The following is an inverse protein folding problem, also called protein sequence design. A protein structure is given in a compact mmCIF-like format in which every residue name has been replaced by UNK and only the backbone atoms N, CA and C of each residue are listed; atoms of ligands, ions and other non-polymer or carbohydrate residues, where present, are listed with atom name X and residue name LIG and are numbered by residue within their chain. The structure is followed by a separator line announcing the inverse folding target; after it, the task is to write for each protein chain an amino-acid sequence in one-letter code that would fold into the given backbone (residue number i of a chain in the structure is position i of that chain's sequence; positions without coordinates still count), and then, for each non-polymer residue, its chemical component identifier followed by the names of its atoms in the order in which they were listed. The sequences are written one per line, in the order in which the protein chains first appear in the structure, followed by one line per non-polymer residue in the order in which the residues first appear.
data_IF_995117945051
#
_entry.id   IF_995117945051
#
_cell.length_a   1.000
_cell.length_b   1.000
_cell.length_c   1.000
_cell.angle_alpha   90.00
_cell.angle_beta   90.00
_cell.angle_gamma   90.00
#
_symmetry.space_group_name_H-M   'P 1'
#
loop_
_entity.id
_entity.type
_entity.pdbx_description
1 polymer ?
#
# COMPACT_ATOMS: atom_id res chain seq x y z
N UNK A 1 16.10 -2.38 40.10
CA UNK A 1 16.12 -1.43 39.26
C UNK A 1 14.68 -1.59 38.57
N UNK A 2 14.12 -0.18 38.80
CA UNK A 2 12.57 -0.34 37.83
C UNK A 2 13.18 0.57 36.11
N UNK A 3 12.89 -1.07 35.38
CA UNK A 3 12.78 -0.15 34.12
C UNK A 3 11.84 1.10 33.65
N UNK A 4 12.83 2.29 33.68
CA UNK A 4 12.07 3.55 33.51
C UNK A 4 12.31 3.36 31.33
N UNK A 5 11.06 3.58 31.26
CA UNK A 5 11.00 4.05 29.81
C UNK A 5 10.46 4.90 29.44
N UNK A 6 11.10 5.90 28.79
CA UNK A 6 11.01 7.15 28.07
C UNK A 6 10.18 6.80 26.78
N UNK A 7 8.69 6.72 27.03
CA UNK A 7 8.09 6.20 25.85
C UNK A 7 7.10 8.38 25.25
N UNK A 8 7.94 8.96 24.29
CA UNK A 8 7.20 9.94 23.91
C UNK A 8 5.47 9.54 23.94
N UNK A 9 4.56 10.29 24.00
CA UNK A 9 2.73 10.38 23.81
C UNK A 9 2.75 10.29 21.97
N UNK A 10 3.65 10.66 21.49
CA UNK A 10 2.98 11.09 20.22
C UNK A 10 3.76 9.53 19.40
N UNK A 11 3.49 8.63 19.69
CA UNK A 11 3.99 7.68 18.75
C UNK A 11 3.06 6.99 18.30
N UNK A 12 2.68 7.33 16.99
CA UNK A 12 1.92 7.01 15.89
C UNK A 12 2.62 5.42 15.75
N UNK A 13 1.14 4.83 15.80
CA UNK A 13 1.10 3.06 15.29
C UNK A 13 1.69 3.38 13.31
N UNK A 14 2.55 2.31 13.24
CA UNK A 14 3.12 2.62 11.93
C UNK A 14 3.80 3.42 10.96
N UNK A 15 3.81 4.42 12.33
CA UNK A 15 4.44 5.99 11.55
C UNK A 15 5.55 5.17 10.80
N UNK A 16 6.60 4.20 11.07
CA UNK A 16 8.08 4.17 10.04
C UNK A 16 7.52 3.82 9.20
N UNK A 17 6.59 3.25 8.79
CA UNK A 17 6.14 2.50 7.00
C UNK A 17 6.26 4.08 6.47
N UNK A 18 6.19 5.63 6.86
CA UNK A 18 6.05 6.47 5.92
C UNK A 18 7.52 6.76 4.95
N UNK A 19 8.52 6.27 5.84
CA UNK A 19 9.89 6.48 4.86
C UNK A 19 9.48 5.43 3.72
N UNK A 20 9.20 4.58 4.26
CA UNK A 20 9.69 3.49 3.36
C UNK A 20 8.25 3.43 2.13
N UNK A 21 7.25 3.84 2.22
CA UNK A 21 6.36 4.23 1.36
C UNK A 21 6.69 5.49 0.11
N UNK A 22 7.51 6.70 0.68
CA UNK A 22 8.39 7.59 0.15
C UNK A 22 9.02 7.34 -0.85
N UNK A 23 10.08 6.09 -0.13
CA UNK A 23 10.90 5.68 -0.82
C UNK A 23 10.77 5.11 -1.94
N UNK A 24 9.49 3.72 -1.88
CA UNK A 24 8.31 3.34 -2.79
C UNK A 24 8.02 3.98 -3.80
N UNK A 25 7.52 5.64 -3.85
CA UNK A 25 7.41 6.77 -4.88
C UNK A 25 8.52 7.51 -5.32
N UNK A 26 9.54 7.35 -4.74
CA UNK A 26 10.79 7.88 -5.44
C UNK A 26 11.29 7.18 -6.18
N UNK A 27 11.17 5.62 -6.51
CA UNK A 27 11.80 4.31 -7.16
C UNK A 27 11.14 3.87 -8.01
N UNK A 28 9.91 3.38 -7.78
CA UNK A 28 9.00 2.46 -8.03
C UNK A 28 8.15 3.06 -8.95
N UNK A 29 7.11 4.47 -8.48
CA UNK A 29 5.91 4.71 -8.79
C UNK A 29 6.08 4.80 -10.12
N UNK A 30 6.86 5.64 -10.97
CA UNK A 30 6.83 6.27 -12.37
C UNK A 30 6.93 5.17 -12.97
N UNK A 31 7.86 3.99 -12.83
CA UNK A 31 7.68 2.59 -13.54
C UNK A 31 6.41 1.85 -13.84
N UNK A 32 5.91 1.86 -12.50
CA UNK A 32 4.63 1.19 -12.42
C UNK A 32 3.60 1.51 -13.42
N UNK A 33 3.72 2.85 -12.94
CA UNK A 33 2.71 3.37 -14.19
C UNK A 33 2.93 4.08 -15.52
N UNK A 34 4.29 3.96 -16.01
CA UNK A 34 4.57 4.22 -17.05
C UNK A 34 4.88 2.81 -17.76
N UNK A 35 5.15 1.65 -17.22
CA UNK A 35 4.75 0.35 -17.65
C UNK A 35 3.12 -0.31 -17.68
N UNK A 36 2.09 -0.22 -16.92
CA UNK A 36 0.95 -0.28 -16.86
C UNK A 36 -0.04 0.28 -16.76
N UNK A 37 0.86 1.70 -17.80
CA UNK A 37 -0.05 2.67 -18.08
C UNK A 37 -1.34 3.47 -17.36
N UNK A 38 -2.20 4.17 -17.60
CA UNK A 38 -3.25 5.02 -17.04
C UNK A 38 -4.46 4.06 -16.92
N UNK A 39 -4.80 3.61 -15.20
CA UNK A 39 -5.85 2.73 -14.83
C UNK A 39 -7.28 3.58 -14.86
N UNK A 40 -7.31 5.20 -14.57
CA UNK A 40 -8.31 5.97 -14.69
C UNK A 40 -8.07 7.17 -15.22
N UNK A 41 -9.17 7.49 -16.33
CA UNK A 41 -9.19 8.89 -17.03
C UNK A 41 -9.22 9.72 -16.42
N UNK A 42 -10.44 9.76 -15.42
CA UNK A 42 -10.85 11.61 -14.53
C UNK A 42 -10.47 10.71 -13.00
N UNK A 43 -11.12 10.17 -12.38
CA UNK A 43 -10.83 10.19 -10.85
C UNK A 43 -10.79 8.63 -10.63
N UNK A 44 -9.95 8.35 -9.75
CA UNK A 44 -9.22 6.88 -9.89
C UNK A 44 -7.71 6.79 -8.63
N UNK A 45 -7.35 5.67 -8.24
CA UNK A 45 -5.98 5.53 -8.13
C UNK A 45 -5.48 4.97 -9.04
N UNK A 46 -4.17 5.24 -9.44
CA UNK A 46 -3.17 4.95 -10.10
C UNK A 46 -2.53 3.58 -10.02
N UNK A 47 -1.72 3.01 -10.52
CA UNK A 47 -1.09 1.52 -9.90
C UNK A 47 -0.33 1.42 -9.02
N UNK A 48 0.28 2.66 -8.93
CA UNK A 48 1.46 2.58 -7.88
C UNK A 48 1.05 2.99 -7.01
N UNK A 49 -0.19 3.77 -6.47
CA UNK A 49 -0.41 4.07 -5.18
C UNK A 49 -1.49 2.74 -5.11
N UNK A 50 -2.03 2.46 -6.02
CA UNK A 50 -2.90 0.61 -5.93
C UNK A 50 -1.85 -0.51 -4.86
N UNK A 51 -0.48 -0.32 -5.59
CA UNK A 51 0.36 -1.39 -5.24
C UNK A 51 1.04 -0.63 -4.14
N UNK A 52 1.10 0.15 -3.60
CA UNK A 52 1.34 1.07 -2.43
C UNK A 52 0.89 0.83 -1.13
N UNK A 53 -0.31 0.56 -1.71
CA UNK A 53 -1.38 0.48 -0.45
C UNK A 53 -1.92 -1.65 -0.22
N UNK A 54 -1.33 -1.88 -1.20
CA UNK A 54 -0.91 -3.79 -1.12
C UNK A 54 -0.25 -3.79 -0.08
N UNK A 55 0.99 -2.93 -0.74
CA UNK A 55 2.62 -3.30 0.07
C UNK A 55 2.53 -2.59 1.37
N UNK A 56 1.60 -1.90 1.91
CA UNK A 56 1.28 -1.41 3.27
C UNK A 56 1.10 -2.49 4.17
N UNK A 57 -0.33 -3.52 3.59
CA UNK A 57 -0.59 -4.38 4.26
C UNK A 57 0.33 -5.58 4.58
N UNK A 58 1.36 -5.97 3.91
CA UNK A 58 2.30 -6.60 4.44
C UNK A 58 3.47 -6.62 4.57
N UNK A 59 3.58 -4.80 4.73
CA UNK A 59 4.83 -4.35 5.15
C UNK A 59 4.46 -3.82 6.94
N UNK A 60 3.03 -4.02 7.15
CA UNK A 60 2.49 -3.56 8.68
C UNK A 60 2.28 -5.44 9.41
N UNK A 61 2.68 -6.65 8.23
CA UNK A 61 2.48 -7.74 9.08
C UNK A 61 1.00 -8.34 8.80
N UNK A 62 0.21 -7.94 7.78
CA UNK A 62 -1.01 -8.42 7.85
C UNK A 62 -1.21 -9.27 6.79
N UNK A 63 -2.06 -10.08 6.61
CA UNK A 63 -2.53 -11.32 5.87
C UNK A 63 -3.48 -11.28 4.90
N UNK A 64 -4.40 -10.08 5.06
CA UNK A 64 -5.59 -10.12 4.26
C UNK A 64 -5.75 -8.61 3.93
N UNK A 65 -5.96 -8.79 2.63
CA UNK A 65 -6.29 -7.36 1.86
C UNK A 65 -7.08 -5.94 2.89
N UNK A 66 -8.08 -6.82 3.66
CA UNK A 66 -9.07 -6.06 4.31
C UNK A 66 -8.68 -5.48 5.37
N UNK A 67 -7.74 -5.71 5.70
CA UNK A 67 -6.27 -5.34 6.84
C UNK A 67 -6.26 -3.64 6.08
N UNK A 68 -5.83 -3.84 5.08
CA UNK A 68 -5.94 -1.91 5.11
C UNK A 68 -7.07 -1.15 4.87
N UNK A 69 -8.13 -1.51 4.94
CA UNK A 69 -9.29 -0.72 5.06
C UNK A 69 -9.85 -0.54 6.68
N UNK A 70 -9.78 -2.00 7.38
CA UNK A 70 -10.31 -2.19 8.59
C UNK A 70 -9.16 -1.41 9.79
N UNK A 71 -7.55 -1.64 9.74
CA UNK A 71 -6.62 -1.25 10.43
C UNK A 71 -5.81 -0.25 10.14
N UNK A 72 -5.33 -0.24 8.70
CA UNK A 72 -4.45 0.74 8.70
C UNK A 72 -4.72 2.05 7.77
N UNK A 73 -5.69 1.94 7.06
CA UNK A 73 -6.48 3.12 6.46
C UNK A 73 -6.11 4.58 7.71
N UNK A 74 -6.78 4.39 8.63
CA UNK A 74 -6.48 5.02 9.77
C UNK A 74 -5.57 5.95 10.29
N UNK A 75 -4.05 4.58 10.13
CA UNK A 75 -3.10 5.37 10.63
C UNK A 75 -2.17 5.77 9.26
N UNK A 76 -2.44 5.44 8.27
CA UNK A 76 -2.10 6.04 7.21
C UNK A 76 -2.61 7.18 6.69
N UNK A 77 -3.87 7.74 6.34
CA UNK A 77 -3.98 8.77 6.75
C UNK A 77 -3.73 9.92 7.43
N UNK A 78 -2.56 9.57 8.23
CA UNK A 78 -1.54 10.95 8.76
C UNK A 78 -0.82 11.38 8.00
N UNK A 79 -0.86 10.42 7.06
CA UNK A 79 0.86 11.12 5.87
C UNK A 79 -0.27 12.14 4.90
N UNK A 80 0.38 12.93 4.59
CA UNK A 80 -0.35 13.90 4.23
C UNK A 80 -0.97 13.41 2.72
N UNK A 81 0.32 13.46 1.71
CA UNK A 81 0.56 12.68 0.82
C UNK A 81 0.49 11.52 0.14
N UNK A 82 -0.21 10.54 1.20
CA UNK A 82 -0.05 8.66 0.93
C UNK A 82 -1.52 9.04 1.02
N UNK A 83 -2.06 8.49 -0.07
CA UNK A 83 -3.54 7.99 -0.95
C UNK A 83 -3.42 6.76 -0.67
N UNK A 84 -4.21 6.04 0.18
CA UNK A 84 -4.35 4.50 0.66
C UNK A 84 -5.67 4.18 -0.02
N UNK A 85 -5.78 2.76 -0.97
CA UNK A 85 -6.85 2.87 -1.39
C UNK A 85 -7.32 1.57 -0.17
N UNK A 86 -8.88 1.00 -0.90
CA UNK A 86 -9.83 0.27 -0.25
C UNK A 86 -9.37 -1.37 -0.56
N UNK A 87 -9.69 -2.23 0.00
CA UNK A 87 -9.71 -3.34 -0.11
C UNK A 87 -10.38 -3.80 -1.88
N UNK A 88 -11.37 -2.60 -1.63
CA UNK A 88 -12.37 -3.65 -2.98
C UNK A 88 -11.21 -2.85 -4.65
N UNK A 89 -10.83 -1.63 -4.05
CA UNK A 89 -10.11 -1.21 -4.89
C UNK A 89 -8.90 -1.86 -5.25
N UNK A 90 -8.32 -2.21 -4.42
CA UNK A 90 -7.00 -3.59 -4.47
C UNK A 90 -7.54 -4.65 -5.26
N UNK A 91 -8.59 -5.52 -4.69
CA UNK A 91 -8.63 -6.57 -5.29
C UNK A 91 -9.47 -6.61 -7.06
N UNK A 92 -10.17 -5.72 -6.89
CA UNK A 92 -10.44 -4.94 -8.42
C UNK A 92 -9.21 -4.85 -9.67
N UNK A 93 -7.87 -4.07 -8.70
CA UNK A 93 -7.03 -3.52 -9.58
C UNK A 93 -6.34 -5.21 -10.03
N UNK A 94 -6.33 -5.88 -8.89
CA UNK A 94 -5.03 -7.10 -9.30
C UNK A 94 -5.82 -7.92 -10.04
N UNK A 95 -7.33 -8.20 -10.26
CA UNK A 95 -8.09 -8.74 -11.35
C UNK A 95 -8.09 -8.51 -12.71
N UNK A 96 -8.05 -7.33 -12.77
CA UNK A 96 -7.62 -6.50 -14.19
C UNK A 96 -6.17 -7.29 -14.56
N UNK A 97 -5.19 -7.33 -13.83
CA UNK A 97 -3.85 -7.47 -14.43
C UNK A 97 -3.76 -8.63 -14.10
N UNK A 98 -4.88 -9.36 -13.92
CA UNK A 98 -4.44 -11.01 -14.26
C UNK A 98 -4.67 -11.59 -15.82
N UNK A 99 -3.35 -12.43 -16.13
CA UNK A 99 -3.53 -12.97 -17.10
C UNK A 99 -3.83 -14.42 -16.96
N UNK A 100 -4.01 -15.23 -18.22
CA UNK A 100 -4.64 -16.41 -17.85
C UNK A 100 -3.13 -17.73 -17.88
N UNK A 101 -3.22 -18.42 -16.89
CA UNK A 101 -1.83 -19.14 -16.54
C UNK A 101 -1.59 -19.70 -17.64
N UNK A 102 -0.16 -19.92 -18.31
CA UNK A 102 0.48 -20.75 -19.32
C UNK A 102 0.52 -21.97 -18.40
N UNK A 103 0.25 -23.37 -18.57
CA UNK A 103 0.92 -24.58 -18.43
C UNK A 103 1.77 -25.31 -19.69
N UNK A 104 2.96 -25.02 -18.86
CA UNK A 104 3.73 -25.60 -19.83
C UNK A 104 3.82 -27.09 -19.52
N UNK A 105 3.08 -28.22 -20.68
CA UNK A 105 3.43 -29.46 -20.32
C UNK A 105 5.12 -29.68 -20.75
N UNK A 106 5.61 -30.77 -20.02
CA UNK A 106 7.26 -31.62 -20.06
C UNK A 106 6.79 -32.15 -21.21
#
# INVERSE_FOLDING_TARGET
MAKVQIKSEKLTPFGGIFSIMEQFDALLAQTIDSTLGLRCTMFGYQYSEILRSLMCVYLCGGSCIEDVTTHLMKHLSLHPTLRTCSADTILRAIEELTCKNITYKS
#
